data_IF_876429828883
#
_entry.id   IF_876429828883
#
_cell.length_a   1.000
_cell.length_b   1.000
_cell.length_c   1.000
_cell.angle_alpha   90.00
_cell.angle_beta   90.00
_cell.angle_gamma   90.00
#
_symmetry.space_group_name_H-M   'P 1'
#
loop_
_entity.id
_entity.type
_entity.pdbx_description
1 polymer ?
#
# COMPACT_ATOMS: atom_id res chain seq x y z
N UNK A 1 -34.38 2.56 -6.71
CA UNK A 1 -33.28 2.69 -7.51
C UNK A 1 -32.55 3.23 -6.73
N UNK A 2 -31.77 2.80 -5.61
CA UNK A 2 -30.78 3.47 -4.59
C UNK A 2 -30.08 2.22 -4.33
N UNK A 3 -29.35 1.85 -5.37
CA UNK A 3 -27.85 0.69 -4.59
C UNK A 3 -26.51 1.74 -4.10
N UNK A 4 -26.88 1.40 -2.84
CA UNK A 4 -25.97 2.61 -1.54
C UNK A 4 -24.49 1.67 -1.77
N UNK A 5 -23.44 2.30 -3.01
CA UNK A 5 -22.57 2.42 -2.67
C UNK A 5 -21.85 1.44 -1.81
N UNK A 6 -21.96 0.36 -1.72
CA UNK A 6 -21.17 -0.68 -0.52
C UNK A 6 -19.73 0.05 -0.41
N UNK A 7 -19.33 0.90 0.04
CA UNK A 7 -18.35 1.50 0.65
C UNK A 7 -17.73 0.40 1.60
N UNK A 8 -17.27 -1.00 1.68
CA UNK A 8 -16.76 -2.08 2.48
C UNK A 8 -15.23 -0.99 2.91
N UNK A 9 -15.48 -1.23 4.14
CA UNK A 9 -14.07 -0.85 4.64
C UNK A 9 -13.49 -1.61 4.29
N UNK A 10 -12.17 -1.21 3.88
CA UNK A 10 -10.97 -1.98 2.95
C UNK A 10 -10.24 -2.64 4.48
N UNK A 11 -9.87 -3.70 4.51
CA UNK A 11 -9.47 -4.51 5.19
C UNK A 11 -7.36 -3.99 5.47
N UNK A 12 -7.22 -3.56 4.71
CA UNK A 12 -5.81 -2.92 4.56
C UNK A 12 -5.54 -1.46 3.80
N UNK A 13 -5.06 -0.32 4.30
CA UNK A 13 -5.40 0.54 4.00
C UNK A 13 -3.81 1.41 3.88
N UNK A 14 -2.74 1.66 2.65
CA UNK A 14 -1.94 2.23 2.72
C UNK A 14 -1.79 3.46 1.98
N UNK A 15 -1.27 4.45 2.61
CA UNK A 15 -0.88 5.68 2.11
C UNK A 15 0.35 6.30 2.26
N UNK A 16 0.53 6.88 1.15
CA UNK A 16 1.70 7.36 0.95
C UNK A 16 2.76 7.18 1.71
N UNK A 17 3.32 5.73 1.74
CA UNK A 17 4.27 5.06 2.23
C UNK A 17 5.19 5.33 1.50
N UNK A 18 6.65 5.98 2.73
CA UNK A 18 7.75 6.54 2.24
C UNK A 18 8.71 5.40 3.21
N UNK A 19 9.54 4.48 2.85
CA UNK A 19 10.63 3.91 3.13
C UNK A 19 11.94 4.43 3.14
N UNK A 20 12.98 4.54 4.24
CA UNK A 20 14.83 4.38 3.52
C UNK A 20 15.44 3.67 4.53
N UNK A 21 16.33 3.01 4.12
CA UNK A 21 16.86 2.88 4.79
C UNK A 21 18.43 3.21 5.59
N UNK A 22 18.76 3.35 6.51
CA UNK A 22 19.90 3.85 6.59
C UNK A 22 21.30 2.95 6.60
N UNK A 23 22.21 3.78 5.25
CA UNK A 23 23.37 2.91 4.75
C UNK A 23 24.46 3.79 5.12
N UNK A 24 25.41 3.41 6.07
CA UNK A 24 26.28 4.53 5.98
C UNK A 24 26.34 5.76 6.93
N UNK A 25 25.55 6.13 6.97
CA UNK A 25 24.79 7.34 7.75
C UNK A 25 24.32 8.08 6.76
N UNK A 26 24.14 7.21 5.26
CA UNK A 26 23.08 7.79 4.32
C UNK A 26 21.90 7.66 4.21
N UNK A 27 20.79 7.95 4.04
CA UNK A 27 19.07 8.08 3.83
C UNK A 27 19.42 7.24 2.54
N UNK A 28 19.06 6.19 2.14
CA UNK A 28 18.34 5.24 1.11
C UNK A 28 17.18 4.78 0.65
N UNK A 29 16.26 6.05 0.37
CA UNK A 29 14.84 5.87 -0.09
C UNK A 29 14.61 4.67 -0.72
N UNK A 30 13.67 3.93 -0.70
CA UNK A 30 13.33 2.58 -1.26
C UNK A 30 12.11 2.27 -1.53
N UNK A 31 10.87 2.74 -0.58
CA UNK A 31 9.47 3.15 -1.23
C UNK A 31 9.19 4.76 -1.50
N UNK A 32 8.45 5.09 -1.65
CA UNK A 32 8.06 6.87 -2.66
C UNK A 32 6.81 7.04 -3.02
N UNK A 33 6.57 7.43 -1.85
CA UNK A 33 4.87 7.96 -2.06
C UNK A 33 4.01 6.35 -2.06
N UNK A 34 4.18 5.28 -2.02
CA UNK A 34 3.25 3.93 -2.10
C UNK A 34 1.95 3.90 -1.79
N UNK A 35 0.98 3.85 -2.71
CA UNK A 35 -0.46 4.13 -1.79
C UNK A 35 -1.69 2.60 -2.20
N UNK A 36 -1.99 1.97 -1.58
CA UNK A 36 -3.08 0.99 -2.29
C UNK A 36 -3.59 0.69 -0.98
N UNK A 37 -4.94 -0.15 -1.37
CA UNK A 37 -6.01 -0.80 -0.66
C UNK A 37 -5.74 -1.99 -0.59
N UNK A 38 -6.31 -3.37 0.25
CA UNK A 38 -6.88 -4.52 -0.37
C UNK A 38 -8.31 -4.54 0.58
N UNK A 39 -9.14 -5.01 -0.24
CA UNK A 39 -10.72 -5.48 0.16
C UNK A 39 -10.19 -7.16 1.15
N UNK A 40 -11.47 -6.81 2.02
CA UNK A 40 -11.76 -8.09 2.74
C UNK A 40 -11.87 -9.56 1.82
N UNK A 41 -11.24 -10.67 2.11
CA UNK A 41 -11.20 -11.44 1.22
C UNK A 41 -10.27 -11.25 -0.17
N UNK A 42 -9.66 -10.10 -0.52
CA UNK A 42 -9.00 -10.29 -1.55
C UNK A 42 -7.72 -10.69 -1.38
N UNK A 43 -7.27 -11.20 -2.71
CA UNK A 43 -6.12 -11.77 -2.23
C UNK A 43 -4.63 -10.65 -3.08
N UNK A 44 -3.86 -9.98 -3.02
CA UNK A 44 -2.70 -9.20 -3.26
C UNK A 44 -1.77 -9.90 -3.08
N UNK A 45 -0.77 -9.54 -4.66
CA UNK A 45 0.49 -9.99 -5.24
C UNK A 45 1.02 -9.04 -5.12
N UNK A 46 2.33 -8.59 -4.24
CA UNK A 46 3.44 -7.71 -4.41
C UNK A 46 4.56 -8.76 -5.60
N UNK A 47 4.39 -8.14 -6.54
CA UNK A 47 6.21 -8.64 -7.78
C UNK A 47 7.01 -7.83 -8.02
N UNK A 48 8.39 -8.18 -8.42
CA UNK A 48 9.09 -7.04 -8.54
C UNK A 48 10.32 -8.29 -8.60
N UNK A 49 11.48 -7.69 -9.77
CA UNK A 49 13.03 -7.57 -10.06
C UNK A 49 13.04 -7.89 -8.45
N UNK A 50 14.56 -9.17 -8.43
CA UNK A 50 15.09 -9.16 -7.06
C UNK A 50 16.41 -8.33 -7.15
#
# INVERSE_FOLDING_TARGET
MSDSTNTATPALEIKDLELAYRVRGIDRRVLRGVSFTIGKGESFGLVGES
#
